data_IF_013653296599
#
_entry.id   IF_013653296599
#
_cell.length_a   1.000
_cell.length_b   1.000
_cell.length_c   1.000
_cell.angle_alpha   90.00
_cell.angle_beta   90.00
_cell.angle_gamma   90.00
#
_symmetry.space_group_name_H-M   'P 1'
#
loop_
_entity.id
_entity.type
_entity.pdbx_description
1 polymer ?
#
# COMPACT_ATOMS: atom_id res chain seq x y z
N UNK A 1 -8.29 15.77 -13.01
CA UNK A 1 -8.71 14.14 -11.84
C UNK A 1 -7.90 13.50 -11.59
N UNK A 2 -7.06 13.10 -10.87
CA UNK A 2 -6.15 11.22 -10.77
C UNK A 2 -7.43 10.33 -10.29
N UNK A 3 -7.28 9.64 -11.26
CA UNK A 3 -8.10 8.43 -10.86
C UNK A 3 -7.26 7.63 -9.61
N UNK A 4 -7.76 7.01 -8.71
CA UNK A 4 -7.24 6.28 -7.71
C UNK A 4 -7.97 4.84 -7.66
N UNK A 5 -7.20 4.40 -7.40
CA UNK A 5 -7.52 2.19 -7.53
C UNK A 5 -7.36 1.89 -5.81
N UNK A 6 -8.26 1.09 -5.91
CA UNK A 6 -7.96 -0.14 -4.50
C UNK A 6 -7.49 -1.09 -5.20
N UNK A 7 -6.17 -1.56 -3.60
CA UNK A 7 -5.55 -2.40 -4.64
C UNK A 7 -5.38 -3.64 -2.94
N UNK A 8 -5.73 -5.10 -2.97
CA UNK A 8 -5.10 -5.97 -1.67
C UNK A 8 -4.01 -6.02 -2.13
N UNK A 9 -3.18 -5.81 -0.50
CA UNK A 9 -2.15 -5.98 -0.39
C UNK A 9 -1.94 -6.55 1.24
N UNK A 10 -0.92 -6.79 1.72
CA UNK A 10 -0.14 -7.78 2.64
C UNK A 10 1.11 -6.88 3.19
N UNK A 11 0.93 -6.04 4.42
CA UNK A 11 1.79 -5.84 4.78
C UNK A 11 2.96 -6.18 5.49
N UNK A 12 4.48 -6.01 4.91
CA UNK A 12 5.67 -6.80 4.88
C UNK A 12 6.45 -6.22 5.91
N UNK A 13 6.40 -4.69 5.94
CA UNK A 13 7.18 -3.84 7.17
C UNK A 13 5.88 -2.39 7.19
N UNK A 14 6.14 -2.02 8.92
CA UNK A 14 5.72 -1.16 9.09
C UNK A 14 6.06 -0.06 10.16
N UNK A 15 7.60 0.15 9.92
CA UNK A 15 7.97 0.58 11.15
C UNK A 15 7.64 1.70 11.37
N UNK A 16 7.14 2.31 12.41
CA UNK A 16 6.44 3.26 13.35
C UNK A 16 6.82 4.90 12.45
N UNK A 17 7.77 5.36 12.38
CA UNK A 17 8.73 5.88 11.93
C UNK A 17 9.26 6.21 10.64
N UNK A 18 8.34 5.57 9.53
CA UNK A 18 8.60 5.38 8.14
C UNK A 18 7.57 5.87 7.61
N UNK A 19 7.84 7.35 6.41
CA UNK A 19 7.02 7.63 5.92
C UNK A 19 6.48 6.88 4.52
N UNK A 20 7.17 5.63 4.40
CA UNK A 20 6.36 4.56 3.64
C UNK A 20 6.60 2.89 4.02
N UNK A 21 5.04 2.27 3.90
CA UNK A 21 5.28 0.94 4.22
C UNK A 21 5.51 0.16 3.23
N UNK A 22 5.63 -1.09 3.49
CA UNK A 22 6.20 -2.31 2.45
C UNK A 22 5.01 -3.24 2.51
N UNK A 23 4.60 -3.46 1.37
CA UNK A 23 3.81 -4.09 1.09
C UNK A 23 4.30 -5.43 0.12
N UNK A 24 3.37 -7.13 0.04
CA UNK A 24 2.96 -7.77 -0.94
C UNK A 24 1.66 -7.41 -1.16
N UNK A 25 1.63 -7.36 -2.77
CA UNK A 25 0.64 -7.35 -3.82
C UNK A 25 0.36 -8.67 -4.64
N UNK A 26 1.30 -9.61 -4.53
CA UNK A 26 0.90 -10.68 -5.11
C UNK A 26 1.99 -11.00 -6.45
N UNK A 27 2.87 -9.90 -6.79
CA UNK A 27 4.20 -9.90 -7.70
C UNK A 27 4.82 -10.51 -6.92
N UNK A 28 5.97 -10.40 -8.13
CA UNK A 28 7.71 -11.20 -7.52
C UNK A 28 8.22 -10.31 -6.77
N UNK A 29 7.96 -8.69 -6.33
CA UNK A 29 8.80 -8.41 -5.28
C UNK A 29 7.62 -7.64 -4.84
N UNK A 30 8.62 -7.31 -2.96
CA UNK A 30 7.40 -6.49 -2.39
C UNK A 30 7.34 -4.49 -3.24
N UNK A 31 6.73 -4.16 -2.31
CA UNK A 31 6.80 -2.84 -2.96
C UNK A 31 6.54 -1.66 -1.75
N UNK A 32 7.16 -0.43 -1.93
CA UNK A 32 7.22 0.38 -1.11
C UNK A 32 6.41 1.11 -1.60
N UNK A 33 5.45 1.93 -0.37
CA UNK A 33 4.23 2.62 -0.84
C UNK A 33 4.18 3.81 0.37
N UNK A 34 4.39 5.44 -0.07
CA UNK A 34 4.32 6.17 0.82
C UNK A 34 3.00 6.81 1.40
N UNK A 35 3.00 6.35 2.80
CA UNK A 35 1.94 6.68 3.80
C UNK A 35 0.84 7.76 3.34
N UNK A 36 1.45 8.89 2.63
CA UNK A 36 1.04 10.19 2.46
C UNK A 36 -0.08 9.87 0.86
N UNK A 37 0.61 8.84 0.60
CA UNK A 37 -0.47 8.40 -0.89
C UNK A 37 -1.53 7.13 -0.54
N UNK A 38 -1.88 6.62 0.25
CA UNK A 38 -2.41 5.62 1.15
C UNK A 38 -3.37 6.02 1.57
N UNK A 39 -5.16 5.93 1.37
CA UNK A 39 -5.93 5.90 2.19
C UNK A 39 -6.48 4.28 2.33
N UNK A 40 -7.12 4.05 3.76
CA UNK A 40 -7.88 2.61 4.32
C UNK A 40 -8.89 2.94 4.73
N UNK A 41 -9.66 1.27 5.16
CA UNK A 41 -10.46 1.50 5.93
C UNK A 41 -10.19 1.16 7.17
N UNK A 42 -9.60 1.09 7.77
CA UNK A 42 -8.42 0.49 8.81
C UNK A 42 -8.53 1.31 10.00
N UNK A 43 -9.46 1.28 11.61
CA UNK A 43 -9.30 2.02 12.43
C UNK A 43 -7.78 1.93 13.12
N UNK A 44 -7.36 0.68 12.94
CA UNK A 44 -5.62 0.64 13.92
C UNK A 44 -4.81 0.80 12.56
N UNK A 45 -3.26 0.83 13.46
CA UNK A 45 -2.18 1.07 13.06
C UNK A 45 -2.41 0.16 12.09
N UNK A 46 -1.61 0.10 11.07
CA UNK A 46 -0.92 -1.18 10.61
C UNK A 46 -0.20 -1.85 11.28
N UNK A 47 -0.27 -3.21 10.83
CA UNK A 47 0.29 -4.51 11.39
C UNK A 47 1.11 -5.13 10.67
N UNK A 48 2.37 -5.83 10.90
CA UNK A 48 3.51 -6.58 9.79
C UNK A 48 2.55 -8.02 10.17
N UNK A 49 2.02 -8.17 8.86
CA UNK A 49 1.14 -9.65 8.26
C UNK A 49 -0.37 -9.62 8.28
N UNK A 50 -0.63 -7.99 8.62
CA UNK A 50 -2.15 -7.73 7.72
C UNK A 50 -2.38 -7.61 6.67
N UNK A 51 -3.25 -8.06 5.85
CA UNK A 51 -4.11 -7.83 4.86
C UNK A 51 -5.24 -7.22 4.70
N UNK A 52 -4.78 -6.07 3.83
CA UNK A 52 -5.88 -5.06 3.41
C UNK A 52 -5.93 -4.71 2.30
N UNK A 53 -7.36 -3.44 2.40
CA UNK A 53 -7.21 -3.31 1.09
C UNK A 53 -7.42 -1.40 1.18
N UNK A 54 -6.66 -0.66 0.56
CA UNK A 54 -5.81 0.61 -0.05
C UNK A 54 -5.82 0.87 -0.83
N UNK A 55 -6.33 2.26 -1.03
CA UNK A 55 -6.85 3.46 -1.78
C UNK A 55 -5.53 4.47 -2.32
N UNK A 56 -5.07 4.12 -3.54
CA UNK A 56 -3.78 4.71 -3.97
C UNK A 56 -4.11 5.55 -5.47
N UNK A 57 -3.04 6.27 -5.98
CA UNK A 57 -3.58 6.98 -7.02
C UNK A 57 -3.02 6.10 -8.21
N UNK A 58 -3.99 5.74 -9.26
CA UNK A 58 -3.93 4.85 -10.29
C UNK A 58 -2.06 4.96 -11.29
N UNK A 59 -1.54 6.54 -11.37
CA UNK A 59 -0.57 6.13 -11.63
C UNK A 59 0.55 5.46 -10.95
N UNK A 60 0.37 5.63 -9.61
CA UNK A 60 1.59 4.67 -8.87
C UNK A 60 1.37 3.86 -8.54
N UNK A 61 0.06 3.37 -8.39
CA UNK A 61 0.03 1.46 -8.70
C UNK A 61 0.67 1.00 -10.11
N UNK A 62 0.46 2.03 -11.44
CA UNK A 62 0.78 1.30 -12.25
C UNK A 62 2.77 1.23 -12.50
N UNK A 63 3.25 2.57 -12.22
CA UNK A 63 4.57 3.06 -11.67
C UNK A 63 5.23 1.70 -10.51
N UNK A 64 4.41 1.38 -9.96
CA UNK A 64 4.69 0.13 -8.66
C UNK A 64 4.46 -1.97 -9.40
N UNK A 65 4.04 -1.34 -10.91
CA UNK A 65 3.45 -3.17 -11.35
C UNK A 65 2.26 -3.39 -10.16
N UNK A 66 1.25 -2.69 -9.98
CA UNK A 66 0.18 -2.97 -8.72
C UNK A 66 -0.94 -3.78 -9.30
N UNK A 67 -0.74 -3.11 -10.71
CA UNK A 67 -2.24 -3.46 -11.56
C UNK A 67 -1.51 -3.28 -13.20
#
# INVERSE_FOLDING_TARGET
>A
MSKNVWVTVTIVDDTENRLAILVDHGAESDVWIPRSQIKDQTEHPFQEGDTLEIEIPEWLALEKGMI
#
